data_IF_204245694372
#
_entry.id   IF_204245694372
#
_cell.length_a   1.000
_cell.length_b   1.000
_cell.length_c   1.000
_cell.angle_alpha   90.00
_cell.angle_beta   90.00
_cell.angle_gamma   90.00
#
_symmetry.space_group_name_H-M   'P 1'
#
loop_
_entity.id
_entity.type
_entity.pdbx_description
1 polymer ?
#
# COMPACT_ATOMS: atom_id res chain seq x y z
N UNK A 1 60.36 26.87 0.62
CA UNK A 1 61.21 25.48 -0.53
C UNK A 1 59.89 25.05 -0.65
N UNK A 2 58.63 25.36 -0.89
CA UNK A 2 58.24 25.38 -2.54
C UNK A 2 58.46 23.95 -3.36
N UNK A 3 57.59 23.53 -4.65
CA UNK A 3 57.56 22.96 -5.83
C UNK A 3 56.68 21.76 -5.44
N UNK A 4 55.49 22.09 -5.49
CA UNK A 4 54.50 22.28 -7.12
C UNK A 4 55.15 21.95 -7.93
N UNK A 5 54.38 21.54 -8.82
CA UNK A 5 54.03 21.33 -10.39
C UNK A 5 54.87 19.76 -10.85
N UNK A 6 54.75 18.86 -12.12
CA UNK A 6 52.87 19.25 -12.81
C UNK A 6 53.69 17.85 -14.16
N UNK A 7 52.75 17.22 -14.17
CA UNK A 7 51.97 16.43 -15.24
C UNK A 7 53.58 16.00 -16.21
N UNK A 8 53.31 14.63 -16.61
CA UNK A 8 53.40 14.54 -18.29
C UNK A 8 52.19 13.14 -18.61
N UNK A 9 51.81 13.01 -19.64
CA UNK A 9 50.75 11.91 -19.87
C UNK A 9 52.12 10.97 -21.22
N UNK A 10 51.84 9.72 -21.46
CA UNK A 10 50.98 9.40 -22.37
C UNK A 10 49.83 7.62 -22.31
N UNK A 11 49.10 7.66 -22.84
CA UNK A 11 48.76 7.05 -23.98
C UNK A 11 48.10 4.91 -23.38
N UNK A 12 47.08 4.86 -23.77
CA UNK A 12 46.25 3.69 -23.99
C UNK A 12 46.12 2.83 -23.15
N UNK A 13 44.68 1.53 -22.92
CA UNK A 13 44.03 0.84 -23.11
C UNK A 13 42.50 1.05 -22.43
N UNK A 14 41.94 0.78 -23.71
CA UNK A 14 39.83 0.68 -23.25
C UNK A 14 39.59 -0.33 -21.98
N UNK A 15 38.36 0.11 -21.44
CA UNK A 15 37.57 -0.47 -21.49
C UNK A 15 35.77 0.54 -20.47
N UNK A 16 35.06 0.03 -20.79
CA UNK A 16 34.20 0.93 -20.72
C UNK A 16 33.25 0.37 -19.47
N UNK A 17 33.46 1.03 -18.54
CA UNK A 17 32.32 0.25 -17.48
C UNK A 17 31.70 1.52 -16.88
N UNK A 18 30.19 2.35 -17.17
CA UNK A 18 29.27 2.87 -16.65
C UNK A 18 27.80 1.90 -16.43
N UNK A 19 27.73 1.84 -15.45
CA UNK A 19 26.12 1.58 -14.86
C UNK A 19 25.68 2.44 -13.93
N UNK A 20 25.16 3.04 -14.45
CA UNK A 20 24.64 4.19 -13.09
C UNK A 20 22.59 3.95 -14.01
N UNK A 21 21.87 3.64 -12.72
CA UNK A 21 20.66 4.10 -12.88
C UNK A 21 19.59 4.03 -13.83
N UNK A 22 18.15 3.07 -13.49
CA UNK A 22 17.22 3.49 -13.66
C UNK A 22 15.87 2.42 -14.95
N UNK A 23 15.06 2.70 -14.71
CA UNK A 23 13.59 2.30 -14.63
C UNK A 23 13.02 0.91 -15.19
N UNK A 24 12.38 0.06 -14.39
CA UNK A 24 11.19 0.50 -14.52
C UNK A 24 10.23 -0.40 -16.14
N UNK A 25 9.50 -1.25 -16.07
CA UNK A 25 8.21 -1.27 -16.77
C UNK A 25 8.58 -2.44 -17.90
N UNK A 26 7.15 -3.03 -17.95
CA UNK A 26 6.91 -3.95 -19.18
C UNK A 26 6.64 -5.32 -19.14
N UNK A 27 5.58 -6.34 -18.41
CA UNK A 27 4.36 -6.86 -19.18
C UNK A 27 4.93 -8.34 -19.07
N UNK A 28 3.43 -9.25 -18.56
CA UNK A 28 2.47 -9.01 -19.26
C UNK A 28 1.12 -10.04 -17.85
N UNK A 29 0.29 -9.27 -17.96
CA UNK A 29 -0.86 -10.12 -17.64
C UNK A 29 -1.62 -11.37 -18.05
N UNK A 30 -2.35 -12.23 -17.39
CA UNK A 30 -3.11 -13.17 -17.87
C UNK A 30 -4.52 -12.53 -17.29
N UNK A 31 -5.12 -11.87 -17.81
CA UNK A 31 -6.69 -11.84 -17.68
C UNK A 31 -7.43 -12.86 -18.95
N UNK A 32 -8.37 -13.67 -18.53
CA UNK A 32 -9.48 -14.36 -19.72
C UNK A 32 -9.10 -15.87 -19.73
N UNK A 33 -9.27 -16.71 -18.88
CA UNK A 33 -10.22 -17.90 -19.61
C UNK A 33 -11.60 -17.92 -18.99
N UNK A 34 -12.51 -18.20 -19.99
CA UNK A 34 -13.62 -17.36 -19.32
C UNK A 34 -14.80 -18.98 -19.27
N UNK A 35 -15.59 -18.57 -17.81
CA UNK A 35 -16.99 -19.11 -17.39
C UNK A 35 -17.57 -20.47 -18.30
N UNK A 36 -17.37 -21.79 -17.89
CA UNK A 36 -18.70 -22.25 -18.99
C UNK A 36 -19.33 -23.08 -16.87
N UNK A 37 -20.74 -23.19 -16.92
CA UNK A 37 -21.20 -22.99 -15.73
C UNK A 37 -21.62 -24.37 -15.64
N UNK A 38 -21.43 -24.95 -14.08
CA UNK A 38 -22.06 -25.86 -13.84
C UNK A 38 -23.13 -26.02 -12.63
N UNK A 39 -24.52 -26.65 -13.19
CA UNK A 39 -25.72 -26.16 -12.21
C UNK A 39 -25.75 -26.87 -11.16
N UNK A 40 -26.21 -25.98 -10.01
CA UNK A 40 -26.58 -26.40 -8.87
C UNK A 40 -27.83 -27.77 -8.24
N UNK A 41 -26.87 -28.97 -7.75
CA UNK A 41 -28.09 -29.70 -7.38
C UNK A 41 -28.52 -29.03 -6.09
N UNK A 42 -29.68 -28.43 -6.22
CA UNK A 42 -30.61 -28.71 -5.03
C UNK A 42 -30.82 -29.76 -4.11
N UNK A 43 -29.99 -30.12 -3.28
CA UNK A 43 -30.26 -31.09 -1.88
C UNK A 43 -31.17 -30.31 -0.90
N UNK A 44 -32.57 -30.28 -1.14
CA UNK A 44 -32.95 -29.42 0.84
C UNK A 44 -33.09 -30.45 1.37
N UNK A 45 -32.22 -30.12 2.41
CA UNK A 45 -32.52 -30.50 3.83
C UNK A 45 -32.90 -29.53 4.75
N UNK A 46 -34.26 -29.88 5.79
CA UNK A 46 -35.00 -28.86 5.91
C UNK A 46 -34.93 -28.29 7.61
N UNK A 47 -34.93 -27.34 7.91
CA UNK A 47 -35.52 -27.07 9.16
C UNK A 47 -34.19 -25.97 9.71
N UNK A 48 -34.09 -24.61 9.88
CA UNK A 48 -34.11 -23.34 10.93
C UNK A 48 -34.90 -22.26 9.84
N UNK A 49 -35.91 -21.96 9.94
CA UNK A 49 -36.20 -20.61 9.26
C UNK A 49 -35.83 -19.33 10.72
N UNK A 50 -35.06 -18.67 10.06
CA UNK A 50 -34.42 -17.22 10.92
C UNK A 50 -35.07 -16.58 10.61
N UNK A 51 -36.41 -15.93 11.26
CA UNK A 51 -37.28 -14.95 11.25
C UNK A 51 -36.74 -13.63 11.11
N UNK A 52 -37.16 -12.47 10.38
CA UNK A 52 -36.59 -11.19 9.88
C UNK A 52 -36.56 -10.23 11.17
N UNK A 53 -37.26 -10.56 12.45
CA UNK A 53 -37.24 -9.84 13.33
C UNK A 53 -36.47 -10.12 14.64
N UNK A 54 -35.57 -12.02 14.08
CA UNK A 54 -34.48 -12.10 15.36
C UNK A 54 -33.49 -11.49 14.47
N UNK A 55 -33.44 -11.29 13.16
CA UNK A 55 -32.07 -10.44 12.70
C UNK A 55 -32.26 -8.54 12.86
N UNK A 56 -33.89 -8.30 13.53
CA UNK A 56 -33.37 -7.37 13.75
C UNK A 56 -32.90 -7.00 15.43
N UNK A 57 -33.48 -7.66 16.10
CA UNK A 57 -32.51 -7.99 17.24
C UNK A 57 -31.24 -8.24 17.61
N UNK A 58 -30.81 -8.87 17.03
CA UNK A 58 -29.25 -9.23 17.26
C UNK A 58 -28.58 -8.02 17.20
N UNK A 59 -29.12 -6.97 16.35
CA UNK A 59 -29.03 -5.56 16.22
C UNK A 59 -28.54 -4.05 16.84
N UNK A 60 -29.37 -4.83 18.32
CA UNK A 60 -29.25 -4.12 19.24
C UNK A 60 -28.27 -4.11 20.22
N UNK A 61 -27.67 -5.09 20.42
CA UNK A 61 -26.85 -5.52 21.40
C UNK A 61 -25.35 -5.73 21.13
N UNK A 62 -24.73 -4.66 20.87
CA UNK A 62 -23.20 -4.78 21.17
C UNK A 62 -22.46 -3.28 21.33
N UNK A 63 -22.11 -2.38 22.56
CA UNK A 63 -21.31 -1.30 22.46
C UNK A 63 -19.86 -2.12 22.03
N UNK A 64 -20.21 -2.33 20.79
CA UNK A 64 -18.63 -2.25 20.17
C UNK A 64 -17.61 -1.18 20.06
N UNK A 65 -17.31 -0.96 21.07
CA UNK A 65 -16.44 0.27 21.51
C UNK A 65 -16.10 0.17 22.90
N UNK A 66 -14.51 -0.17 23.13
CA UNK A 66 -14.37 0.16 24.42
C UNK A 66 -13.39 1.76 24.64
N UNK A 67 -14.50 1.69 25.94
CA UNK A 67 -14.53 3.72 25.76
C UNK A 67 -13.76 4.40 25.96
N UNK A 68 -12.04 3.54 26.08
CA UNK A 68 -10.74 4.10 26.61
C UNK A 68 -10.25 4.50 24.86
N UNK A 69 -10.59 4.62 23.76
CA UNK A 69 -10.08 5.18 22.74
C UNK A 69 -10.14 6.52 22.25
N UNK A 70 -11.19 7.14 23.50
CA UNK A 70 -11.57 9.07 23.23
C UNK A 70 -11.52 9.36 24.59
N UNK A 71 -10.80 9.04 25.38
CA UNK A 71 -10.48 9.54 26.85
C UNK A 71 -9.72 10.79 26.32
N UNK A 72 -9.81 12.32 26.72
CA UNK A 72 -8.78 13.25 27.02
C UNK A 72 -7.64 12.86 28.04
N UNK A 73 -6.28 12.86 28.39
CA UNK A 73 -5.40 12.79 29.04
C UNK A 73 -5.77 14.05 30.25
N UNK A 74 -5.84 13.12 31.38
CA UNK A 74 -5.56 14.01 32.50
C UNK A 74 -4.90 13.33 33.11
N UNK A 75 -3.85 14.03 33.70
CA UNK A 75 -2.22 13.33 34.30
C UNK A 75 -2.37 12.85 35.53
N UNK A 76 -1.14 11.59 35.20
CA UNK A 76 -0.41 10.92 36.37
C UNK A 76 -0.94 10.17 38.02
N UNK A 77 0.01 9.30 37.98
CA UNK A 77 -0.61 8.02 39.00
C UNK A 77 -0.58 7.99 40.55
N UNK A 78 -1.63 7.26 40.88
CA UNK A 78 -1.40 6.68 42.30
C UNK A 78 -1.70 5.42 42.20
N UNK A 79 -1.46 3.96 42.71
CA UNK A 79 -2.15 2.90 43.01
C UNK A 79 -3.37 2.44 43.57
N UNK A 80 -4.25 2.04 43.01
CA UNK A 80 -4.91 0.53 44.65
C UNK A 80 -5.20 -0.73 43.92
N UNK A 81 -5.14 -1.44 44.42
CA UNK A 81 -5.73 -2.76 44.07
C UNK A 81 -7.00 -3.58 44.28
N UNK A 82 -7.81 -3.80 42.76
CA UNK A 82 -9.05 -5.03 43.24
C UNK A 82 -8.98 -6.30 42.86
N UNK A 83 -8.55 -7.23 43.26
CA UNK A 83 -8.85 -8.37 42.48
C UNK A 83 -10.69 -8.78 42.57
N UNK A 84 -10.59 -8.80 40.97
CA UNK A 84 -11.57 -9.32 41.00
C UNK A 84 -11.66 -10.45 40.15
N UNK A 85 -11.98 -11.43 40.92
CA UNK A 85 -12.18 -13.44 40.27
C UNK A 85 -12.58 -13.07 38.71
N UNK A 86 -12.38 -13.79 37.45
CA UNK A 86 -12.89 -13.55 36.34
C UNK A 86 -13.70 -15.27 36.75
N UNK A 87 -15.00 -15.52 37.10
CA UNK A 87 -15.89 -16.65 36.92
C UNK A 87 -15.78 -16.41 34.86
N UNK A 88 -15.49 -17.66 34.99
CA UNK A 88 -15.69 -18.62 34.33
C UNK A 88 -17.23 -18.89 33.64
N UNK A 89 -17.59 -17.67 32.29
CA UNK A 89 -19.12 -18.73 31.91
C UNK A 89 -18.54 -19.15 30.51
N UNK A 90 -18.17 -20.69 31.11
CA UNK A 90 -18.99 -21.65 29.49
C UNK A 90 -20.34 -21.92 28.84
N UNK A 91 -20.23 -22.30 27.95
CA UNK A 91 -21.76 -23.23 27.56
C UNK A 91 -23.05 -22.28 27.24
N UNK A 92 -22.71 -21.84 25.37
CA UNK A 92 -24.19 -22.85 24.54
C UNK A 92 -23.37 -22.80 23.20
N UNK A 93 -23.42 -24.47 22.99
CA UNK A 93 -23.48 -24.42 21.55
C UNK A 93 -22.66 -25.78 20.66
N UNK A 94 -23.35 -27.13 20.27
CA UNK A 94 -22.70 -27.87 19.77
C UNK A 94 -22.14 -28.98 19.90
N UNK A 95 -22.71 -29.97 20.83
CA UNK A 95 -21.86 -31.40 20.52
C UNK A 95 -21.29 -31.70 19.03
N UNK A 96 -20.38 -31.14 18.32
CA UNK A 96 -19.64 -32.27 17.47
C UNK A 96 -18.29 -32.66 18.19
N UNK A 97 -18.36 -33.51 18.94
CA UNK A 97 -16.87 -34.65 19.59
C UNK A 97 -16.33 -35.05 17.99
N UNK A 98 -15.67 -33.52 17.87
CA UNK A 98 -14.28 -34.85 16.83
C UNK A 98 -13.25 -34.31 17.84
N UNK A 99 -12.94 -35.44 17.81
CA UNK A 99 -11.68 -35.95 18.39
C UNK A 99 -9.96 -35.12 17.93
N UNK A 100 -9.44 -33.95 18.82
CA UNK A 100 -8.79 -33.20 18.53
C UNK A 100 -7.45 -33.98 17.60
N UNK A 101 -7.64 -34.85 17.64
CA UNK A 101 -6.64 -35.90 16.77
C UNK A 101 -7.25 -36.48 15.36
N UNK A 102 -7.97 -35.67 15.00
CA UNK A 102 -8.83 -36.01 13.28
C UNK A 102 -8.45 -34.91 12.81
N UNK A 103 -6.72 -34.10 12.64
CA UNK A 103 -6.19 -33.78 11.91
C UNK A 103 -5.99 -34.92 10.90
N UNK A 104 -7.22 -35.40 10.52
CA UNK A 104 -6.82 -36.51 9.71
C UNK A 104 -5.78 -36.22 8.85
N UNK A 105 -4.52 -37.42 9.01
CA UNK A 105 -3.58 -37.56 8.36
C UNK A 105 -4.05 -37.49 6.76
N UNK A 106 -4.07 -36.44 5.66
CA UNK A 106 -4.27 -36.99 4.71
C UNK A 106 -3.42 -38.20 4.12
N UNK A 107 -3.26 -39.12 4.18
CA UNK A 107 -2.29 -39.99 3.56
C UNK A 107 -3.06 -39.56 2.47
N UNK A 108 -2.24 -39.26 1.36
CA UNK A 108 -2.01 -39.66 0.14
C UNK A 108 -1.81 -40.78 -0.65
N UNK A 109 -2.68 -41.41 -1.13
CA UNK A 109 -2.28 -42.50 -1.61
C UNK A 109 -1.50 -42.78 -2.59
N UNK A 110 -0.80 -43.69 -3.22
CA UNK A 110 0.52 -43.74 -4.47
C UNK A 110 -0.55 -43.24 -5.81
N UNK A 111 -1.90 -43.93 -5.65
CA UNK A 111 -2.79 -43.27 -7.01
C UNK A 111 -2.90 -41.69 -7.06
N UNK A 112 -3.23 -40.85 -6.32
CA UNK A 112 -3.67 -39.40 -6.02
C UNK A 112 -2.03 -38.95 -6.06
N UNK A 113 -1.23 -39.66 -5.76
CA UNK A 113 0.12 -38.64 -5.81
C UNK A 113 0.57 -38.87 -7.28
N UNK A 114 0.69 -39.74 -7.97
CA UNK A 114 0.98 -40.01 -9.39
C UNK A 114 -0.26 -39.30 -9.99
N UNK A 115 -1.56 -39.19 -9.67
CA UNK A 115 -2.40 -38.07 -10.78
C UNK A 115 -1.67 -36.62 -11.08
N UNK A 116 -2.15 -36.39 -9.59
CA UNK A 116 -1.22 -34.78 -8.89
C UNK A 116 0.03 -34.59 -9.97
N UNK A 117 0.64 -35.45 -10.09
CA UNK A 117 1.96 -35.65 -10.36
C UNK A 117 2.09 -35.75 -12.13
N UNK A 118 1.44 -36.49 -12.38
CA UNK A 118 0.94 -36.05 -14.42
C UNK A 118 0.00 -34.95 -14.52
N UNK A 119 -0.30 -34.94 -14.14
CA UNK A 119 -1.84 -33.21 -14.35
C UNK A 119 -0.81 -32.52 -14.21
N UNK A 120 0.15 -32.12 -13.53
CA UNK A 120 1.25 -30.61 -13.39
C UNK A 120 2.75 -30.85 -14.46
N UNK A 121 2.94 -32.53 -15.07
CA UNK A 121 4.07 -32.85 -15.55
C UNK A 121 3.52 -32.39 -16.74
N UNK A 122 1.80 -32.57 -17.50
CA UNK A 122 0.93 -32.85 -18.10
C UNK A 122 0.79 -31.35 -18.95
N UNK A 123 1.05 -29.86 -17.94
CA UNK A 123 0.82 -28.73 -18.13
C UNK A 123 2.48 -28.01 -18.66
N UNK A 124 3.41 -28.73 -18.52
CA UNK A 124 4.50 -28.59 -19.20
C UNK A 124 5.09 -29.42 -20.13
N UNK A 125 5.12 -28.54 -21.64
CA UNK A 125 5.21 -28.83 -23.20
C UNK A 125 6.60 -29.93 -23.32
N UNK A 126 7.46 -29.83 -22.63
CA UNK A 126 8.86 -30.58 -23.00
C UNK A 126 9.17 -31.80 -21.46
N UNK A 127 8.14 -32.50 -20.69
CA UNK A 127 8.56 -32.73 -19.96
C UNK A 127 7.53 -34.25 -20.34
N UNK A 128 8.47 -35.26 -20.39
CA UNK A 128 7.85 -36.39 -20.93
C UNK A 128 6.94 -36.80 -19.29
N UNK A 129 5.87 -37.90 -19.65
CA UNK A 129 4.89 -38.84 -18.38
C UNK A 129 5.47 -40.09 -18.12
N UNK A 130 6.34 -40.44 -18.52
CA UNK A 130 6.96 -41.59 -18.27
C UNK A 130 7.38 -41.58 -16.83
N UNK A 131 8.51 -40.55 -16.08
CA UNK A 131 8.81 -40.66 -15.24
C UNK A 131 7.93 -40.70 -13.71
N UNK A 132 6.56 -39.68 -14.30
CA UNK A 132 5.34 -39.38 -13.36
C UNK A 132 4.87 -40.99 -13.19
N UNK A 133 4.18 -41.44 -14.39
CA UNK A 133 3.50 -42.50 -14.35
C UNK A 133 4.30 -44.61 -13.78
N UNK A 134 5.51 -44.54 -14.03
CA UNK A 134 6.36 -45.43 -14.35
C UNK A 134 7.51 -45.77 -13.07
N UNK A 135 7.82 -44.58 -12.46
CA UNK A 135 8.95 -44.67 -11.52
C UNK A 135 7.94 -45.06 -10.08
N UNK A 136 9.07 -45.74 -8.93
CA UNK A 136 8.83 -46.52 -8.20
C UNK A 136 8.84 -44.79 -7.30
N UNK A 137 7.58 -44.78 -6.31
CA UNK A 137 7.20 -43.86 -5.02
C UNK A 137 8.46 -44.70 -4.09
N UNK A 138 9.53 -44.32 -3.93
CA UNK A 138 10.80 -44.69 -3.29
C UNK A 138 10.07 -43.86 -1.50
N UNK A 139 10.00 -42.82 -1.46
CA UNK A 139 9.84 -41.94 -0.10
C UNK A 139 8.60 -41.38 -0.27
N UNK A 140 7.88 -41.20 1.24
CA UNK A 140 6.73 -40.04 0.99
C UNK A 140 6.84 -39.64 2.69
N UNK A 141 6.93 -38.08 2.33
CA UNK A 141 7.56 -37.74 3.85
C UNK A 141 6.64 -36.91 4.53
N UNK A 142 6.89 -36.54 5.47
CA UNK A 142 5.26 -35.41 6.10
C UNK A 142 6.56 -33.64 6.43
N UNK A 143 6.40 -33.27 5.74
CA UNK A 143 7.23 -31.96 5.61
C UNK A 143 6.71 -30.79 5.96
N UNK A 144 5.55 -31.05 6.65
CA UNK A 144 4.62 -29.58 7.60
C UNK A 144 5.05 -28.19 7.69
N UNK A 145 4.69 -27.22 7.16
CA UNK A 145 5.23 -25.98 7.03
C UNK A 145 4.60 -24.99 7.99
N UNK A 146 4.73 -24.19 8.63
CA UNK A 146 4.01 -23.09 9.82
C UNK A 146 3.95 -22.17 9.51
N UNK A 147 2.77 -21.37 9.51
CA UNK A 147 2.81 -19.79 9.13
C UNK A 147 1.98 -19.16 9.92
N UNK A 148 3.16 -17.93 10.47
CA UNK A 148 2.43 -17.45 11.61
C UNK A 148 2.34 -15.84 11.10
N UNK A 149 1.01 -15.37 11.49
CA UNK A 149 0.94 -13.98 11.14
C UNK A 149 0.86 -13.22 11.97
N UNK A 150 1.10 -11.52 12.18
CA UNK A 150 0.67 -10.66 13.08
C UNK A 150 0.26 -9.74 12.36
N UNK A 151 -0.96 -9.46 12.39
CA UNK A 151 -1.59 -8.25 11.92
C UNK A 151 -1.65 -7.26 12.68
N UNK A 152 -1.55 -6.23 12.93
CA UNK A 152 -1.56 -4.52 13.93
C UNK A 152 -2.79 -3.96 12.89
N UNK A 153 -3.95 -4.13 13.17
CA UNK A 153 -4.73 -3.10 12.51
C UNK A 153 -4.51 -1.49 13.04
N UNK A 154 -3.73 0.10 12.41
CA UNK A 154 -4.00 0.78 12.98
C UNK A 154 -4.44 2.17 12.52
N UNK A 155 -4.71 3.24 13.31
CA UNK A 155 -5.33 4.30 12.40
C UNK A 155 -4.25 5.49 13.26
N UNK A 156 -3.95 5.91 11.90
CA UNK A 156 -2.87 7.73 11.31
C UNK A 156 -4.07 8.82 11.66
N UNK A 157 -3.77 9.84 12.25
CA UNK A 157 -4.40 11.04 12.38
C UNK A 157 -3.12 11.72 11.76
N UNK A 158 -3.45 13.19 10.50
CA UNK A 158 -2.65 13.92 10.38
C UNK A 158 -3.92 15.30 10.17
N UNK A 159 -3.24 16.76 10.74
CA UNK A 159 -3.91 17.84 10.08
C UNK A 159 -3.36 18.34 9.01
N UNK A 160 -3.82 18.71 7.82
CA UNK A 160 -3.21 19.54 6.68
C UNK A 160 -3.99 20.47 6.79
N UNK A 161 -3.05 21.71 6.49
CA UNK A 161 -3.86 22.97 6.38
C UNK A 161 -4.12 23.33 4.91
N UNK A 162 -5.49 23.61 4.32
CA UNK A 162 -5.72 23.98 2.92
C UNK A 162 -5.40 25.36 3.06
N UNK A 163 -5.23 25.91 1.86
CA UNK A 163 -5.61 27.39 1.66
C UNK A 163 -6.06 27.78 0.05
N UNK A 164 -7.46 28.40 0.11
CA UNK A 164 -7.50 28.30 -1.07
C UNK A 164 -7.90 30.80 -1.57
N UNK A 165 -7.59 30.91 -2.50
CA UNK A 165 -8.14 31.98 -2.49
C UNK A 165 -9.32 32.89 -2.24
N UNK A 166 -9.45 33.71 -1.67
CA UNK A 166 -11.24 34.11 -1.48
C UNK A 166 -11.54 35.03 -2.42
N UNK A 167 -12.84 33.81 -2.99
CA UNK A 167 -13.83 33.96 -3.79
C UNK A 167 -14.59 35.20 -3.81
N UNK A 168 -15.60 35.85 -4.56
CA UNK A 168 -16.75 36.68 -4.15
C UNK A 168 -17.71 35.59 -3.99
N UNK A 169 -17.88 34.41 -4.01
CA UNK A 169 -18.81 33.31 -3.06
C UNK A 169 -18.52 32.42 -1.68
N UNK A 170 -17.21 33.36 -1.07
CA UNK A 170 -16.22 32.83 -0.17
C UNK A 170 -17.12 33.40 1.01
N UNK A 171 -17.80 34.85 0.80
CA UNK A 171 -18.12 35.56 1.72
C UNK A 171 -18.91 35.44 2.85
N UNK A 172 -19.58 33.86 2.59
CA UNK A 172 -20.58 33.18 3.16
C UNK A 172 -20.31 32.65 4.29
N UNK A 173 -20.36 33.06 5.50
CA UNK A 173 -20.64 32.53 6.57
C UNK A 173 -19.07 31.38 7.21
N UNK A 174 -18.13 31.97 6.88
CA UNK A 174 -17.15 31.38 7.55
C UNK A 174 -17.45 30.67 8.86
N UNK A 175 -16.81 29.57 8.84
CA UNK A 175 -16.89 28.59 10.40
C UNK A 175 -15.24 28.51 10.78
N UNK A 176 -14.90 29.77 11.87
CA UNK A 176 -13.87 29.83 12.44
C UNK A 176 -14.34 29.97 13.73
N UNK A 177 -13.27 29.90 14.66
CA UNK A 177 -13.10 30.18 15.84
C UNK A 177 -14.20 31.04 16.63
N UNK A 178 -14.92 32.20 15.92
CA UNK A 178 -15.98 32.54 16.66
C UNK A 178 -17.07 31.81 16.35
N UNK A 179 -16.97 31.10 16.27
CA UNK A 179 -18.42 29.68 16.26
C UNK A 179 -18.00 28.44 17.24
N UNK A 180 -17.20 28.59 17.55
CA UNK A 180 -16.73 27.38 18.69
C UNK A 180 -15.08 26.89 18.76
N UNK A 181 -14.57 26.04 19.73
CA UNK A 181 -13.26 25.89 19.80
C UNK A 181 -13.27 25.10 18.50
N UNK A 182 -11.89 25.04 18.24
CA UNK A 182 -11.48 23.96 17.49
C UNK A 182 -10.93 22.90 17.94
N UNK A 183 -11.62 21.58 17.39
CA UNK A 183 -11.60 20.38 18.02
C UNK A 183 -10.39 20.29 17.63
N UNK A 184 -9.74 19.21 18.41
CA UNK A 184 -8.39 18.20 18.38
C UNK A 184 -8.98 17.01 17.65
N UNK A 185 -7.49 16.93 16.88
CA UNK A 185 -7.95 16.00 15.73
C UNK A 185 -8.50 14.16 16.06
N UNK A 186 -8.25 14.18 17.67
CA UNK A 186 -8.45 12.67 17.78
C UNK A 186 -9.86 13.03 18.84
N UNK A 187 -10.05 14.30 18.18
CA UNK A 187 -12.04 14.39 19.37
C UNK A 187 -12.97 14.30 18.45
N UNK A 188 -12.25 14.23 16.92
CA UNK A 188 -13.68 14.23 15.74
C UNK A 188 -13.83 12.95 16.06
N UNK A 189 -15.36 13.07 15.76
CA UNK A 189 -16.39 11.56 15.91
C UNK A 189 -16.36 11.04 13.86
N UNK A 190 -15.93 10.09 13.83
CA UNK A 190 -15.04 9.41 12.15
C UNK A 190 -15.74 8.09 12.64
N UNK A 191 -16.42 7.34 13.35
CA UNK A 191 -17.59 6.52 13.63
C UNK A 191 -18.10 5.76 12.30
N UNK A 192 -18.82 6.68 11.45
CA UNK A 192 -19.52 6.62 10.42
C UNK A 192 -18.40 5.90 9.04
N UNK A 193 -16.88 6.85 9.11
CA UNK A 193 -15.86 6.71 8.38
C UNK A 193 -15.14 5.25 8.74
N UNK A 194 -15.55 4.69 10.04
CA UNK A 194 -14.58 3.35 10.50
C UNK A 194 -14.79 2.58 9.17
N UNK A 195 -14.06 1.64 9.01
CA UNK A 195 -13.54 0.16 8.11
C UNK A 195 -14.14 -0.59 8.90
N UNK A 196 -14.32 -2.29 8.03
CA UNK A 196 -13.76 -2.87 9.02
C UNK A 196 -12.42 -3.03 9.04
N UNK A 197 -12.47 -4.11 10.28
CA UNK A 197 -11.21 -4.51 10.59
C UNK A 197 -10.23 -5.31 9.67
N UNK A 198 -8.95 -5.02 9.91
CA UNK A 198 -7.53 -5.70 8.90
C UNK A 198 -8.28 -5.43 7.54
N UNK A 199 -8.17 -4.10 7.11
CA UNK A 199 -8.08 -3.92 5.76
C UNK A 199 -6.71 -3.15 5.23
N UNK A 200 -6.65 -3.20 4.18
CA UNK A 200 -4.80 -2.98 3.75
C UNK A 200 -4.72 -1.48 3.82
N UNK A 201 -5.66 -0.52 3.63
CA UNK A 201 -5.62 0.61 3.29
C UNK A 201 -6.82 1.24 3.20
N UNK A 202 -7.42 1.99 3.96
CA UNK A 202 -8.18 3.31 3.39
C UNK A 202 -7.94 5.13 4.24
N UNK A 203 -8.03 5.83 3.68
CA UNK A 203 -7.77 6.86 3.57
C UNK A 203 -9.57 8.06 3.62
N UNK A 204 -9.59 8.76 4.72
CA UNK A 204 -10.75 9.68 4.93
C UNK A 204 -10.56 11.37 5.19
N UNK A 205 -10.98 12.25 4.62
CA UNK A 205 -10.48 13.65 5.02
C UNK A 205 -12.03 14.09 5.19
N UNK A 206 -12.24 14.77 6.40
CA UNK A 206 -12.60 15.92 6.38
C UNK A 206 -12.81 16.87 7.65
N UNK A 207 -13.36 18.21 7.36
CA UNK A 207 -12.74 19.34 7.78
C UNK A 207 -12.80 19.27 9.18
N UNK A 208 -11.61 20.38 9.55
CA UNK A 208 -11.87 20.52 10.82
C UNK A 208 -12.90 21.32 11.29
N UNK A 209 -14.26 21.35 12.59
CA UNK A 209 -15.26 22.37 12.78
C UNK A 209 -14.59 23.46 12.96
N UNK A 210 -14.60 24.80 12.99
CA UNK A 210 -14.34 25.56 13.42
C UNK A 210 -12.66 26.00 13.77
N UNK A 211 -12.36 25.70 12.05
CA UNK A 211 -10.58 25.89 11.67
C UNK A 211 -10.41 26.68 10.81
N UNK A 212 -11.75 27.84 10.11
CA UNK A 212 -11.64 28.08 9.01
C UNK A 212 -11.34 29.34 9.52
N UNK A 213 -10.24 30.35 9.24
CA UNK A 213 -9.68 31.68 8.89
C UNK A 213 -9.16 32.42 7.74
N UNK A 214 -9.43 33.49 7.28
CA UNK A 214 -9.06 34.60 6.61
C UNK A 214 -7.66 35.01 6.83
N UNK A 215 -6.87 35.08 6.47
CA UNK A 215 -5.43 35.20 5.91
C UNK A 215 -4.57 36.31 5.42
N UNK A 216 -3.82 36.97 5.56
CA UNK A 216 -3.32 38.11 4.60
C UNK A 216 -2.50 36.81 4.10
N UNK A 217 -2.56 36.80 2.01
CA UNK A 217 -1.54 36.17 1.21
C UNK A 217 -0.62 36.71 1.81
N UNK A 218 0.85 35.75 2.01
CA UNK A 218 2.22 36.00 2.52
C UNK A 218 2.69 36.56 1.34
N UNK A 219 2.51 35.92 0.16
CA UNK A 219 3.47 36.47 -1.20
C UNK A 219 3.14 37.49 -1.25
N UNK A 220 2.04 38.72 -1.64
CA UNK A 220 1.80 40.07 -1.63
C UNK A 220 1.62 40.59 -0.46
N UNK A 221 1.61 40.04 0.96
CA UNK A 221 1.27 40.71 1.90
C UNK A 221 0.17 41.36 1.86
N UNK A 222 -0.90 40.52 1.74
CA UNK A 222 -2.33 41.41 1.78
C UNK A 222 -2.40 42.39 0.65
N UNK A 223 -2.34 42.83 -0.08
CA UNK A 223 -1.69 44.11 -1.29
C UNK A 223 -3.01 43.51 -2.29
N UNK A 224 -2.89 42.24 -2.99
CA UNK A 224 -3.89 41.37 -3.65
C UNK A 224 -2.75 41.77 -5.29
N UNK A 225 -1.63 42.47 -5.15
CA UNK A 225 -0.50 42.55 -6.39
C UNK A 225 0.86 41.88 -6.04
N UNK A 226 1.66 41.79 -7.01
CA UNK A 226 3.20 41.37 -6.69
C UNK A 226 3.30 42.62 -7.51
N UNK A 227 4.69 43.17 -7.66
CA UNK A 227 5.58 43.46 -8.14
C UNK A 227 5.77 43.09 -9.54
N UNK A 228 5.91 43.47 -10.46
CA UNK A 228 6.20 43.06 -12.27
C UNK A 228 7.60 42.65 -11.99
N UNK A 229 7.63 41.19 -12.44
CA UNK A 229 9.48 41.02 -12.52
C UNK A 229 9.91 41.27 -13.83
N UNK A 230 9.25 41.68 -14.20
CA UNK A 230 9.75 42.19 -15.78
C UNK A 230 10.07 44.03 -15.72
N UNK A 231 9.64 44.75 -15.06
CA UNK A 231 9.76 45.67 -15.44
C UNK A 231 10.80 46.91 -13.94
N UNK A 232 10.61 45.61 -13.20
CA UNK A 232 11.36 45.80 -11.39
C UNK A 232 12.17 44.85 -11.05
N UNK A 233 12.70 44.59 -12.08
CA UNK A 233 13.80 42.65 -11.84
C UNK A 233 14.51 43.40 -10.81
N UNK A 234 15.37 44.58 -10.77
CA UNK A 234 16.36 45.71 -10.10
C UNK A 234 15.71 46.42 -9.08
N UNK A 235 15.07 46.41 -8.46
CA UNK A 235 14.42 47.46 -7.38
C UNK A 235 14.06 46.86 -5.66
N UNK A 236 14.67 47.44 -4.86
CA UNK A 236 14.19 47.15 -3.88
C UNK A 236 13.24 46.44 -3.08
N UNK A 237 13.02 45.86 -2.31
CA UNK A 237 11.34 45.58 -1.74
C UNK A 237 10.78 46.15 -1.36
N UNK A 238 9.59 46.66 -1.95
CA UNK A 238 8.34 47.66 -1.65
C UNK A 238 8.43 48.65 -2.50
N UNK A 239 9.49 49.30 -3.54
CA UNK A 239 9.41 49.96 -4.62
C UNK A 239 9.28 49.16 -5.73
N UNK A 240 8.68 50.37 -6.32
CA UNK A 240 7.87 49.58 -8.35
C UNK A 240 7.89 50.95 -9.54
N UNK A 241 8.02 50.77 -9.94
CA UNK A 241 8.40 52.00 -11.18
C UNK A 241 6.89 51.53 -12.37
N UNK A 242 6.23 52.77 -11.56
CA UNK A 242 5.20 52.80 -12.73
C UNK A 242 5.44 53.55 -14.61
N UNK A 243 4.39 53.11 -14.93
CA UNK A 243 4.50 53.86 -16.11
C UNK A 243 6.12 53.31 -17.58
N UNK A 244 6.50 52.32 -16.47
CA UNK A 244 7.84 51.58 -17.87
C UNK A 244 7.15 51.06 -19.01
N UNK A 245 8.06 51.63 -20.30
CA UNK A 245 7.67 50.87 -21.58
C UNK A 245 8.88 50.92 -22.69
N UNK A 246 8.92 49.60 -22.86
CA UNK A 246 10.19 49.57 -23.87
C UNK A 246 9.72 50.21 -25.33
N UNK A 247 11.23 49.92 -26.05
CA UNK A 247 10.99 50.61 -27.59
C UNK A 247 10.32 49.13 -27.54
N UNK A 248 9.61 49.66 -29.01
CA UNK A 248 8.90 49.02 -29.75
C UNK A 248 10.06 48.15 -30.97
N UNK A 249 10.06 47.19 -30.75
CA UNK A 249 10.80 46.10 -31.50
C UNK A 249 10.94 46.16 -32.94
N UNK A 250 9.58 46.34 -33.89
CA UNK A 250 9.23 46.58 -35.38
C UNK A 250 9.73 48.19 -35.90
N UNK A 251 9.82 48.58 -35.04
CA UNK A 251 10.06 50.46 -35.09
C UNK A 251 11.27 50.99 -35.05
N UNK A 252 12.24 49.95 -33.88
CA UNK A 252 13.40 50.01 -32.82
C UNK A 252 13.04 51.60 -32.11
N UNK A 253 12.16 52.21 -31.90
CA UNK A 253 11.83 53.53 -31.26
C UNK A 253 11.43 54.49 -32.03
N UNK A 254 11.21 54.51 -33.32
CA UNK A 254 11.12 55.75 -34.39
C UNK A 254 9.30 56.13 -34.32
N UNK A 255 8.42 55.15 -34.06
CA UNK A 255 6.79 54.92 -34.04
C UNK A 255 6.49 55.01 -36.17
N UNK A 256 7.98 54.58 -36.57
CA UNK A 256 7.38 54.36 -38.18
C UNK A 256 8.41 53.89 -38.35
N UNK A 257 7.30 52.93 -40.22
CA UNK A 257 8.47 51.72 -40.15
C UNK A 257 9.02 52.63 -41.83
N UNK A 258 10.31 52.44 -42.22
CA UNK A 258 10.68 53.07 -43.08
C UNK A 258 11.01 51.90 -44.51
N UNK A 259 10.19 52.35 -45.54
CA UNK A 259 10.23 51.61 -46.60
C UNK A 259 11.32 51.59 -47.80
N UNK A 260 11.95 50.59 -48.56
CA UNK A 260 12.62 50.84 -49.52
C UNK A 260 12.79 51.80 -50.68
N UNK A 261 11.14 51.96 -51.01
CA UNK A 261 10.88 53.18 -51.59
C UNK A 261 10.92 54.91 -51.02
N UNK A 262 11.62 54.90 -49.61
CA UNK A 262 11.43 56.16 -49.21
C UNK A 262 10.43 56.59 -48.39
N UNK A 263 9.19 55.78 -48.52
CA UNK A 263 8.20 56.03 -48.02
C UNK A 263 8.00 55.67 -46.41
N UNK A 264 7.45 56.36 -45.35
CA UNK A 264 7.37 55.81 -43.80
C UNK A 264 5.61 55.67 -43.68
N UNK A 265 5.97 54.77 -43.41
CA UNK A 265 4.21 54.48 -43.10
C UNK A 265 4.22 54.40 -41.15
N UNK A 266 3.41 54.36 -40.57
CA UNK A 266 2.78 54.50 -39.27
C UNK A 266 2.84 53.22 -38.84
N UNK A 267 3.82 52.74 -37.73
CA UNK A 267 3.75 51.42 -36.88
C UNK A 267 2.62 51.07 -36.14
N UNK A 268 2.22 49.84 -36.67
CA UNK A 268 0.68 49.32 -36.23
C UNK A 268 1.51 49.02 -34.87
N UNK A 269 2.61 48.16 -34.95
CA UNK A 269 2.20 47.79 -33.31
C UNK A 269 2.78 48.88 -32.11
N UNK A 270 3.27 49.72 -32.70
CA UNK A 270 2.94 50.97 -31.51
C UNK A 270 2.04 52.25 -31.38
N UNK A 271 1.62 51.86 -32.34
CA UNK A 271 0.38 52.91 -33.37
C UNK A 271 0.72 54.25 -33.29
N UNK A 272 2.11 54.11 -33.69
CA UNK A 272 3.22 55.79 -33.74
C UNK A 272 4.14 55.74 -33.35
N UNK A 273 3.73 55.44 -31.59
CA UNK A 273 4.20 55.85 -30.22
C UNK A 273 5.89 55.83 -30.45
N UNK A 274 6.40 54.64 -31.20
CA UNK A 274 7.75 54.17 -31.07
C UNK A 274 8.10 53.47 -29.94
N UNK A 275 7.54 53.28 -28.69
CA UNK A 275 7.22 52.89 -27.45
C UNK A 275 6.00 51.97 -27.38
N UNK A 276 5.99 50.61 -26.49
CA UNK A 276 4.93 49.60 -26.29
C UNK A 276 4.71 49.81 -24.85
N UNK A 277 3.81 49.40 -23.87
CA UNK A 277 3.90 48.98 -22.76
C UNK A 277 4.35 47.60 -22.41
N UNK A 278 4.41 47.32 -21.03
CA UNK A 278 5.01 46.23 -21.00
C UNK A 278 4.05 45.08 -21.01
N UNK A 279 4.25 43.98 -21.78
CA UNK A 279 3.39 42.79 -22.17
C UNK A 279 3.03 42.26 -20.76
N UNK A 280 3.88 42.23 -20.11
CA UNK A 280 2.89 41.58 -18.37
C UNK A 280 2.05 42.34 -17.86
N UNK A 281 2.50 43.64 -16.76
CA UNK A 281 1.85 44.61 -16.13
C UNK A 281 1.33 45.88 -16.98
N UNK A 282 1.39 46.01 -18.28
CA UNK A 282 0.54 46.93 -19.17
C UNK A 282 1.00 48.47 -18.63
N UNK A 283 2.71 48.04 -18.60
CA UNK A 283 2.96 49.24 -17.99
C UNK A 283 2.47 50.00 -16.18
N UNK A 284 1.56 49.44 -15.56
CA UNK A 284 1.03 49.54 -14.34
C UNK A 284 2.27 48.97 -13.35
N UNK A 285 3.77 48.67 -13.66
CA UNK A 285 4.47 48.11 -12.43
C UNK A 285 3.98 46.92 -11.70
N UNK A 286 2.63 46.84 -11.65
CA UNK A 286 2.27 45.46 -10.74
C UNK A 286 1.17 44.33 -11.62
N UNK A 287 1.39 43.52 -10.44
CA UNK A 287 0.46 42.53 -11.73
C UNK A 287 -0.49 41.84 -10.49
N UNK A 288 -1.32 41.05 -10.66
CA UNK A 288 -2.53 40.40 -9.82
C UNK A 288 -1.38 39.79 -9.22
N UNK A 289 -1.57 39.22 -8.14
CA UNK A 289 -1.01 37.94 -7.14
C UNK A 289 -1.91 36.89 -7.68
N UNK A 290 -0.97 35.77 -7.80
CA UNK A 290 -1.97 34.65 -8.69
C UNK A 290 -2.43 33.68 -7.41
N UNK A 291 -1.76 33.64 -6.58
CA UNK A 291 -1.87 32.68 -4.94
C UNK A 291 -3.25 33.20 -4.64
N UNK A 292 -3.98 34.66 -4.62
CA UNK A 292 -4.94 35.38 -4.20
C UNK A 292 -5.69 35.94 -4.96
N UNK A 293 -5.51 35.67 -6.16
CA UNK A 293 -6.18 35.53 -7.34
C UNK A 293 -6.65 37.73 -6.96
N UNK A 294 -5.67 38.60 -6.76
CA UNK A 294 -6.24 39.61 -6.44
C UNK A 294 -7.01 40.16 -5.42
N UNK A 295 -7.24 39.40 -4.53
CA UNK A 295 -8.42 39.32 -3.76
C UNK A 295 -7.46 39.54 -1.94
N UNK A 296 -6.16 39.91 -2.37
CA UNK A 296 -5.15 40.23 -0.93
C UNK A 296 -5.56 39.06 0.12
N UNK A 297 -6.35 38.22 0.32
CA UNK A 297 -6.62 37.28 1.74
C UNK A 297 -6.66 36.07 1.04
N UNK A 298 -6.25 34.91 1.87
CA UNK A 298 -6.75 33.51 1.73
C UNK A 298 -7.45 32.62 2.88
N UNK A 299 -8.14 32.56 2.51
CA UNK A 299 -9.06 31.08 3.33
C UNK A 299 -8.41 29.99 3.21
N UNK A 300 -8.14 29.74 4.63
CA UNK A 300 -7.39 28.64 5.34
C UNK A 300 -8.48 27.78 6.17
N UNK A 301 -8.06 26.38 5.84
CA UNK A 301 -8.99 25.76 6.78
C UNK A 301 -8.13 24.50 6.84
N UNK A 302 -8.41 23.79 8.20
CA UNK A 302 -7.57 22.80 8.99
C UNK A 302 -8.43 21.19 8.63
N UNK A 303 -8.01 20.16 7.95
CA UNK A 303 -8.53 18.85 7.42
C UNK A 303 -8.31 17.70 7.95
N UNK A 304 -8.39 17.24 8.70
CA UNK A 304 -7.94 15.90 9.27
C UNK A 304 -7.54 14.98 8.35
N UNK A 305 -6.83 14.50 7.98
CA UNK A 305 -6.66 13.27 7.22
C UNK A 305 -6.97 12.11 7.58
N UNK A 306 -7.33 10.91 7.79
CA UNK A 306 -7.42 10.36 8.82
C UNK A 306 -7.27 8.62 7.96
N UNK A 307 -6.38 8.15 8.29
CA UNK A 307 -5.89 6.29 7.66
C UNK A 307 -5.85 5.77 8.12
N UNK A 308 -6.58 4.24 7.92
CA UNK A 308 -6.91 2.93 8.78
C UNK A 308 -5.96 1.73 8.18
N UNK A 309 -4.96 1.27 8.41
CA UNK A 309 -4.42 0.23 7.60
C UNK A 309 -3.92 -0.87 8.79
N UNK A 310 -3.69 -1.85 7.99
CA UNK A 310 -3.35 -3.26 8.76
C UNK A 310 -1.40 -3.23 8.29
N UNK A 311 -0.54 -3.04 9.49
CA UNK A 311 0.96 -3.74 8.88
C UNK A 311 1.01 -5.11 9.32
N UNK A 312 1.88 -5.85 8.96
CA UNK A 312 1.54 -6.87 8.84
C UNK A 312 2.87 -8.03 8.59
N UNK A 313 3.08 -8.82 9.80
CA UNK A 313 4.46 -9.38 9.51
C UNK A 313 4.13 -11.01 9.78
N UNK A 314 5.14 -11.69 9.05
CA UNK A 314 4.69 -12.89 9.06
C UNK A 314 5.82 -14.09 8.72
N UNK A 315 5.84 -14.97 9.10
CA UNK A 315 7.15 -15.82 9.75
C UNK A 315 6.75 -17.08 9.24
N UNK A 316 7.42 -18.06 8.35
CA UNK A 316 7.43 -19.46 8.13
C UNK A 316 8.52 -19.95 8.45
N UNK A 317 8.39 -20.82 9.57
CA UNK A 317 8.71 -22.29 9.86
C UNK A 317 8.87 -23.41 8.83
N UNK A 318 9.99 -24.03 7.93
CA UNK A 318 9.71 -25.07 7.26
C UNK A 318 10.69 -25.73 7.79
N UNK A 319 9.93 -27.55 8.06
CA UNK A 319 11.15 -28.43 8.39
C UNK A 319 11.90 -28.77 7.32
N UNK A 320 13.51 -29.36 7.73
CA UNK A 320 14.38 -29.29 7.04
C UNK A 320 13.54 -30.58 5.69
N UNK A 321 12.97 -30.98 5.74
CA UNK A 321 12.35 -31.76 4.32
C UNK A 321 11.82 -30.92 3.35
N UNK A 322 10.85 -29.63 3.70
CA UNK A 322 10.79 -28.85 3.24
C UNK A 322 11.68 -27.35 2.53
N UNK A 323 12.69 -27.44 3.34
CA UNK A 323 13.60 -26.16 2.89
C UNK A 323 13.47 -25.83 1.74
N UNK A 324 13.36 -27.17 0.35
CA UNK A 324 13.49 -26.91 -0.74
C UNK A 324 12.77 -26.05 -1.47
N UNK A 325 11.80 -25.35 -0.84
CA UNK A 325 10.55 -25.28 -1.67
C UNK A 325 10.61 -23.26 -0.94
N UNK A 326 10.70 -22.77 -1.80
CA UNK A 326 10.69 -21.10 -1.57
C UNK A 326 9.28 -20.54 -0.24
N UNK A 327 9.98 -19.75 0.70
CA UNK A 327 8.78 -19.39 1.19
C UNK A 327 7.27 -18.58 0.92
N UNK A 328 7.38 -18.11 -0.71
CA UNK A 328 6.52 -17.38 -1.12
C UNK A 328 5.41 -18.29 -1.41
N UNK A 329 5.93 -19.47 -1.82
CA UNK A 329 5.06 -20.66 -2.48
C UNK A 329 3.92 -21.09 -1.25
N UNK A 330 4.44 -21.13 0.11
CA UNK A 330 3.81 -21.08 1.47
C UNK A 330 3.22 -19.84 1.89
N UNK A 331 3.83 -18.82 1.18
CA UNK A 331 2.92 -17.90 1.50
C UNK A 331 1.52 -17.46 0.69
N UNK A 332 1.34 -18.12 -0.51
CA UNK A 332 0.32 -18.48 -1.32
C UNK A 332 -0.77 -19.19 -0.55
N UNK A 333 -0.17 -20.61 -0.40
CA UNK A 333 -0.48 -22.16 0.43
C UNK A 333 -1.99 -21.99 1.31
N UNK A 334 -2.92 -22.72 1.37
CA UNK A 334 -3.92 -22.68 2.13
C UNK A 334 -3.28 -23.60 2.94
N UNK A 335 -3.49 -23.48 4.25
CA UNK A 335 -3.29 -24.62 5.22
C UNK A 335 -4.39 -23.93 6.26
N UNK A 336 -4.07 -24.79 7.42
CA UNK A 336 -5.14 -25.51 8.66
C UNK A 336 -4.56 -24.21 9.57
N UNK A 337 -5.97 -23.27 9.93
CA UNK A 337 -5.72 -22.78 11.13
C UNK A 337 -5.71 -23.45 12.30
N UNK A 338 -4.68 -23.28 13.27
CA UNK A 338 -4.06 -23.80 14.28
C UNK A 338 -4.51 -22.53 15.59
N UNK A 339 -4.79 -21.37 15.47
CA UNK A 339 -5.36 -20.32 16.85
C UNK A 339 -5.27 -19.30 16.04
N UNK A 340 -6.39 -18.55 16.40
CA UNK A 340 -7.06 -17.34 15.77
C UNK A 340 -7.30 -16.45 17.22
N UNK A 341 -6.59 -15.43 17.77
CA UNK A 341 -6.68 -14.40 18.75
C UNK A 341 -6.44 -13.29 18.45
N UNK A 342 -7.75 -12.80 18.56
CA UNK A 342 -7.70 -11.15 18.32
C UNK A 342 -7.95 -10.84 19.73
N UNK A 343 -7.20 -9.03 19.79
CA UNK A 343 -7.00 -8.73 21.05
C UNK A 343 -6.22 -6.97 20.85
N UNK A 344 -6.79 -6.27 21.47
CA UNK A 344 -5.82 -4.86 21.51
C UNK A 344 -4.56 -5.08 21.50
N UNK A 345 -3.77 -6.21 21.80
CA UNK A 345 -1.91 -6.30 21.62
C UNK A 345 -2.58 -7.92 22.38
N UNK A 346 -1.83 -8.62 21.04
CA UNK A 346 -1.73 -9.65 21.13
C UNK A 346 -0.66 -10.70 21.70
N UNK A 347 -0.77 -12.06 22.58
CA UNK A 347 0.45 -12.08 23.50
C UNK A 347 0.66 -13.74 23.06
N UNK A 348 1.94 -14.22 22.79
CA UNK A 348 2.28 -15.53 22.80
C UNK A 348 1.20 -16.47 22.46
N UNK A 349 0.52 -17.46 21.62
CA UNK A 349 -0.19 -18.72 21.85
C UNK A 349 -0.24 -19.21 22.33
N UNK A 350 -0.72 -20.33 23.33
CA UNK A 350 -0.16 -21.73 24.48
C UNK A 350 -0.85 -22.87 23.51
N UNK A 351 0.37 -24.02 23.12
CA UNK A 351 0.09 -24.88 22.63
C UNK A 351 0.92 -25.99 23.57
N UNK A 352 -0.26 -26.54 24.28
CA UNK A 352 -0.10 -27.71 25.68
C UNK A 352 0.74 -29.04 25.10
N UNK A 353 0.70 -29.33 24.11
CA UNK A 353 1.58 -30.23 23.44
C UNK A 353 2.80 -30.36 22.50
N UNK A 354 3.52 -28.80 22.47
CA UNK A 354 4.00 -28.24 21.32
C UNK A 354 5.11 -27.16 21.93
N UNK A 355 5.94 -27.29 22.20
CA UNK A 355 7.30 -26.50 22.89
C UNK A 355 7.55 -25.63 21.48
N UNK A 356 7.54 -26.25 20.29
CA UNK A 356 8.04 -25.74 18.80
C UNK A 356 7.09 -24.42 18.70
N UNK A 357 5.76 -24.52 18.64
CA UNK A 357 4.36 -23.82 18.51
C UNK A 357 4.47 -22.81 19.44
N UNK A 358 4.58 -23.19 20.88
CA UNK A 358 5.03 -21.37 21.79
C UNK A 358 6.18 -20.70 21.32
N UNK A 359 7.55 -21.23 21.30
CA UNK A 359 8.24 -20.51 20.53
C UNK A 359 7.90 -19.88 19.43
N UNK A 360 7.79 -20.70 18.26
CA UNK A 360 6.98 -19.96 17.02
C UNK A 360 6.48 -18.78 17.20
N UNK A 361 5.22 -19.17 17.74
CA UNK A 361 4.25 -18.12 18.21
C UNK A 361 4.91 -16.94 19.01
N UNK A 362 5.68 -17.01 20.02
CA UNK A 362 6.93 -15.86 20.74
C UNK A 362 7.68 -15.11 19.60
N UNK A 363 7.96 -16.14 18.89
CA UNK A 363 9.05 -15.34 17.96
C UNK A 363 8.43 -14.03 16.56
N UNK A 364 7.04 -15.23 16.14
CA UNK A 364 5.96 -14.02 15.36
C UNK A 364 5.30 -12.53 16.15
N UNK A 365 5.13 -12.99 17.27
CA UNK A 365 4.34 -11.71 18.09
C UNK A 365 6.34 -10.91 18.64
N UNK A 366 7.61 -11.59 18.77
CA UNK A 366 8.29 -10.40 18.62
C UNK A 366 8.96 -9.30 17.80
N UNK A 367 8.69 -10.43 16.37
CA UNK A 367 8.36 -9.88 15.29
C UNK A 367 7.54 -9.05 14.78
N UNK A 368 7.00 -8.29 16.12
CA UNK A 368 5.92 -7.08 15.34
C UNK A 368 6.21 -5.62 14.78
N UNK A 369 5.68 -5.12 13.85
CA UNK A 369 5.56 -4.36 13.40
C UNK A 369 6.31 -2.94 13.92
N UNK A 370 6.48 -2.10 13.76
CA UNK A 370 6.70 -1.05 14.33
C UNK A 370 5.81 0.09 14.32
N UNK A 371 4.89 0.58 14.71
CA UNK A 371 3.77 1.35 15.07
C UNK A 371 4.14 3.07 15.17
N UNK A 372 3.75 3.90 13.88
CA UNK A 372 4.00 5.16 13.73
C UNK A 372 3.84 5.79 15.07
N UNK A 373 4.12 6.84 15.17
CA UNK A 373 4.38 7.93 16.54
C UNK A 373 2.89 8.39 16.06
N UNK A 374 2.25 9.00 15.45
CA UNK A 374 1.27 9.44 15.10
C UNK A 374 0.27 8.28 14.42
N UNK A 375 -0.02 7.17 15.00
CA UNK A 375 -0.65 6.00 15.07
C UNK A 375 -1.20 5.55 16.46
N UNK A 376 -2.38 5.20 16.21
CA UNK A 376 -2.67 4.73 17.57
C UNK A 376 -3.40 2.93 16.69
N UNK A 377 -2.95 1.81 17.83
CA UNK A 377 -3.40 1.02 17.85
C UNK A 377 -4.65 0.52 18.39
N UNK A 378 -6.00 -0.15 17.35
CA UNK A 378 -7.02 -0.54 17.51
C UNK A 378 -7.27 -1.80 17.55
N UNK A 379 -6.27 -2.78 17.45
CA UNK A 379 -6.68 -3.93 17.27
C UNK A 379 -5.34 -4.87 16.38
N UNK A 380 -4.91 -6.15 17.06
CA UNK A 380 -4.34 -7.16 16.81
C UNK A 380 -4.97 -8.43 16.41
N UNK A 381 -4.38 -8.76 15.92
CA UNK A 381 -4.86 -10.75 15.56
C UNK A 381 -3.65 -11.18 15.00
N UNK A 382 -3.31 -12.26 15.99
CA UNK A 382 -2.36 -13.14 16.04
C UNK A 382 -2.91 -14.78 15.23
N UNK A 383 -2.20 -15.12 14.45
CA UNK A 383 -2.88 -16.39 13.54
C UNK A 383 -1.54 -17.41 13.39
N UNK A 384 -1.36 -18.12 13.85
CA UNK A 384 -0.67 -19.67 13.72
C UNK A 384 -1.65 -20.63 12.51
N UNK A 385 -0.97 -20.89 11.64
CA UNK A 385 -1.63 -22.19 10.43
C UNK A 385 -0.38 -23.31 10.12
N UNK A 386 -0.74 -24.19 10.04
CA UNK A 386 0.07 -25.51 9.64
C UNK A 386 -0.37 -25.55 7.74
N UNK A 387 0.29 -25.76 7.04
CA UNK A 387 0.69 -25.31 5.66
C UNK A 387 0.94 -27.18 5.52
N UNK A 388 -0.14 -28.29 4.78
CA UNK A 388 0.69 -29.85 5.12
C UNK A 388 1.61 -29.54 3.83
N UNK A 389 2.51 -30.24 4.20
CA UNK A 389 3.56 -30.39 2.79
C UNK A 389 4.14 -32.10 2.76
N UNK A 390 3.85 -32.65 1.31
CA UNK A 390 4.22 -33.86 1.60
C UNK A 390 5.43 -33.48 0.48
N UNK A 391 6.59 -34.35 1.13
CA UNK A 391 7.72 -34.76 -0.26
C UNK A 391 7.99 -36.27 -0.62
N UNK A 392 7.63 -36.20 -2.06
CA UNK A 392 7.44 -37.66 -2.81
C UNK A 392 8.65 -37.84 -3.61
N UNK A 393 10.14 -38.48 -2.90
CA UNK A 393 10.55 -38.98 -3.62
C UNK A 393 10.65 -40.40 -4.45
N UNK A 394 10.71 -40.04 -6.10
CA UNK A 394 10.61 -41.29 -7.09
C UNK A 394 11.93 -41.49 -7.34
N UNK A 395 12.47 -42.95 -7.70
CA UNK A 395 13.31 -43.68 -8.06
C UNK A 395 13.02 -44.80 -9.29
N UNK A 396 14.01 -44.42 -9.94
CA UNK A 396 14.32 -45.66 -10.88
C UNK A 396 15.92 -45.95 -12.15
N UNK A 397 16.03 -47.04 -12.26
CA UNK A 397 17.37 -47.03 -12.28
C UNK A 397 18.50 -46.09 -12.10
N UNK A 398 18.75 -46.11 -11.03
CA UNK A 398 19.68 -45.47 -10.16
C UNK A 398 19.78 -43.69 -10.38
N UNK A 399 18.57 -43.18 -10.86
CA UNK A 399 18.38 -41.96 -10.76
C UNK A 399 17.06 -41.76 -10.03
N UNK A 400 17.43 -40.41 -9.49
CA UNK A 400 15.66 -40.35 -8.39
C UNK A 400 15.79 -38.28 -8.76
N UNK A 401 14.27 -38.41 -8.25
CA UNK A 401 14.00 -37.01 -8.17
C UNK A 401 13.03 -36.77 -6.94
N UNK A 402 12.41 -35.47 -6.28
CA UNK A 402 11.59 -35.33 -5.59
C UNK A 402 10.84 -34.08 -6.16
N UNK A 403 9.52 -34.52 -5.30
CA UNK A 403 8.87 -32.84 -5.67
C UNK A 403 7.93 -33.11 -4.57
N UNK A 404 6.82 -31.84 -4.23
CA UNK A 404 6.45 -31.53 -3.16
C UNK A 404 4.65 -31.66 -3.36
N UNK A 405 3.99 -31.83 -2.69
CA UNK A 405 2.30 -31.23 -2.51
C UNK A 405 2.15 -30.37 -1.22
N UNK A 406 1.61 -29.15 -2.14
CA UNK A 406 1.65 -27.97 -0.76
C UNK A 406 0.00 -27.79 -0.62
N UNK A 407 -0.29 -27.41 0.67
CA UNK A 407 -1.34 -27.12 0.96
C UNK A 407 -2.46 -28.01 0.84
N UNK A 408 -3.67 -27.47 1.59
CA UNK A 408 -5.11 -28.42 0.93
C UNK A 408 -5.74 -27.88 -0.38
N UNK A 409 -4.79 -27.35 -1.35
CA UNK A 409 -4.88 -26.97 -2.77
C UNK A 409 -4.10 -28.30 -3.14
N UNK A 410 -3.51 -28.98 -2.67
CA UNK A 410 -2.56 -30.45 -3.44
C UNK A 410 -1.55 -29.62 -4.25
N UNK A 411 -1.25 -28.40 -4.24
CA UNK A 411 -0.55 -28.04 -5.44
C UNK A 411 0.46 -28.12 -5.51
N UNK A 412 1.31 -28.89 -7.27
CA UNK A 412 2.64 -29.65 -7.26
C UNK A 412 3.57 -28.61 -7.03
N UNK A 413 4.81 -28.67 -6.09
CA UNK A 413 5.83 -27.74 -6.49
C UNK A 413 6.88 -28.66 -7.03
N UNK A 414 7.50 -28.72 -7.89
CA UNK A 414 8.43 -29.52 -8.55
C UNK A 414 9.56 -28.59 -9.28
N UNK A 415 11.00 -28.77 -8.33
CA UNK A 415 12.26 -27.71 -8.62
C UNK A 415 12.29 -28.33 -10.01
N UNK A 416 13.37 -27.37 -10.94
CA UNK A 416 13.66 -27.46 -12.36
C UNK A 416 14.42 -28.60 -12.38
N UNK A 417 14.59 -29.63 -11.67
CA UNK A 417 15.39 -30.96 -12.41
C UNK A 417 13.77 -32.03 -12.73
N UNK A 418 13.55 -32.17 -13.65
CA UNK A 418 13.16 -33.08 -14.11
C UNK A 418 13.54 -34.24 -14.73
N UNK A 419 13.26 -35.67 -14.50
CA UNK A 419 14.50 -36.63 -15.27
C UNK A 419 13.99 -36.71 -16.67
N UNK A 420 13.06 -36.60 -17.29
CA UNK A 420 12.56 -36.92 -18.43
C UNK A 420 12.41 -35.21 -19.16
N UNK A 421 13.19 -34.71 -19.39
CA UNK A 421 12.68 -33.15 -20.60
C UNK A 421 13.50 -33.21 -21.82
N UNK A 422 12.70 -33.29 -23.03
CA UNK A 422 12.51 -33.26 -23.98
C UNK A 422 11.95 -32.43 -24.88
N UNK A 423 12.67 -31.45 -25.85
CA UNK A 423 12.03 -30.57 -26.36
C UNK A 423 12.62 -31.00 -28.07
N UNK A 424 11.60 -31.11 -28.93
CA UNK A 424 11.96 -31.34 -30.29
C UNK A 424 11.86 -29.79 -31.07
N UNK A 425 12.57 -28.97 -30.42
CA UNK A 425 13.15 -27.78 -30.96
C UNK A 425 11.77 -26.65 -31.61
N UNK A 426 10.34 -26.93 -31.08
CA UNK A 426 9.07 -26.26 -31.65
C UNK A 426 8.18 -26.13 -30.41
N UNK A 427 8.69 -26.11 -28.96
CA UNK A 427 8.11 -25.51 -28.12
C UNK A 427 8.55 -24.17 -27.79
N UNK A 428 7.50 -23.09 -27.83
CA UNK A 428 7.66 -21.55 -27.22
C UNK A 428 8.67 -21.40 -26.27
N UNK A 429 9.06 -22.37 -25.63
CA UNK A 429 9.81 -22.28 -24.10
C UNK A 429 11.34 -21.99 -24.36
N UNK A 430 11.82 -22.46 -25.29
CA UNK A 430 12.83 -21.84 -26.20
C UNK A 430 13.66 -20.42 -26.03
N UNK A 431 12.42 -19.55 -25.79
CA UNK A 431 12.96 -18.08 -25.58
C UNK A 431 12.61 -17.88 -24.72
N UNK A 432 12.78 -19.03 -23.30
CA UNK A 432 12.62 -18.52 -22.04
C UNK A 432 14.51 -18.70 -21.53
N UNK A 433 15.05 -19.34 -22.32
CA UNK A 433 16.77 -19.55 -22.10
C UNK A 433 17.49 -18.86 -22.35
N UNK A 434 17.11 -17.33 -23.40
CA UNK A 434 17.99 -16.18 -23.54
C UNK A 434 17.52 -15.56 -23.16
N UNK A 435 18.01 -15.47 -21.54
CA UNK A 435 18.34 -14.10 -20.95
C UNK A 435 19.90 -14.98 -19.94
#
# INVERSE_FOLDING_TARGET
MEQENKMEEPLLSEEKSEIGEKETDRWSSYQYVGRTGSVIPTASLVGTEVSVDEIRSASAFSDRYPPSLHAPLVSSPEPHPHEQTMVYQGQYGGDFGGNPNDVQRQILDEVEIRELLIDHVGHRCCWGSRPARTWRIHAVEDCNVYVGTLETFIEERETVREREPQGPHLSGNIDGKDKGPELGIWELDLKSEFPVLFIPHKESRSKIPHSEAIEKCSVCAGRGEIVCPTCNADQEPGFYKEDRVTHCPDCYGRGLIAHRDGSDTKCVKCNGKGKIPCATCGSRGLIKCETCRGGGSLLTRNIAVVRWKTLSTRKVSATSGAASVPDEVFHRARGVQLCNTQAYQCTPAFFADSFFLNEFSSEVIADRAPVPPTARVICERHTISVVPVTRVTMAHRGRSFSFYIIGLSRDVYLKDYYPSRFCWGLCPCLEWLKL
#
